data_IF_872179045523
#
_entry.id   IF_872179045523
#
_cell.length_a   1.000
_cell.length_b   1.000
_cell.length_c   1.000
_cell.angle_alpha   90.00
_cell.angle_beta   90.00
_cell.angle_gamma   90.00
#
_symmetry.space_group_name_H-M   'P 1'
#
loop_
_entity.id
_entity.type
_entity.pdbx_description
1 polymer ?
#
# COMPACT_ATOMS: atom_id res chain seq x y z
N UNK A 1 37.96 25.94 -34.50
CA UNK A 1 38.30 26.52 -33.39
C UNK A 1 37.39 25.77 -32.06
N UNK A 2 37.71 24.76 -31.91
CA UNK A 2 38.68 24.46 -30.61
C UNK A 2 38.74 25.44 -29.67
N UNK A 3 37.73 25.00 -28.37
CA UNK A 3 38.50 24.83 -27.38
C UNK A 3 38.10 23.66 -26.21
N UNK A 4 39.20 23.15 -26.31
CA UNK A 4 38.86 21.84 -24.95
C UNK A 4 39.51 22.40 -24.05
N UNK A 5 38.30 22.44 -23.13
CA UNK A 5 38.76 22.88 -21.33
C UNK A 5 39.01 21.06 -20.70
N UNK A 6 40.59 21.70 -20.61
CA UNK A 6 41.08 20.39 -19.37
C UNK A 6 40.77 20.56 -18.15
N UNK A 7 39.81 19.55 -17.96
CA UNK A 7 39.51 19.64 -16.26
C UNK A 7 40.65 18.66 -15.38
N UNK A 8 41.58 19.68 -14.94
CA UNK A 8 42.74 18.42 -14.10
C UNK A 8 42.08 18.24 -12.69
N UNK A 9 41.48 16.74 -12.55
CA UNK A 9 41.01 16.22 -11.37
C UNK A 9 42.81 16.23 -10.50
N UNK A 10 42.82 17.05 -9.51
CA UNK A 10 43.53 16.72 -8.15
C UNK A 10 42.79 15.62 -7.46
N UNK A 11 42.84 14.53 -7.79
CA UNK A 11 42.84 13.48 -6.67
C UNK A 11 43.78 13.48 -5.59
N UNK A 12 43.82 14.29 -4.69
CA UNK A 12 43.87 14.05 -3.18
C UNK A 12 43.58 13.07 -2.18
N UNK A 13 44.92 12.11 -2.49
CA UNK A 13 44.52 10.76 -1.74
C UNK A 13 44.94 11.35 -0.34
N UNK A 14 44.24 10.98 0.15
CA UNK A 14 43.71 11.12 1.54
C UNK A 14 43.72 9.43 2.20
N UNK A 15 45.18 9.45 2.10
CA UNK A 15 45.51 7.89 2.92
C UNK A 15 44.79 7.53 4.83
N UNK A 16 43.63 7.10 4.47
CA UNK A 16 43.16 7.14 5.61
C UNK A 16 44.20 6.43 6.14
N UNK A 17 44.90 5.97 7.75
CA UNK A 17 45.52 4.98 8.05
C UNK A 17 45.05 3.24 8.19
N UNK A 18 45.64 2.63 7.24
CA UNK A 18 45.19 1.63 7.27
C UNK A 18 44.91 0.56 8.23
N UNK A 19 43.61 0.12 8.62
CA UNK A 19 43.33 -1.01 10.11
C UNK A 19 44.35 -2.47 9.95
N UNK A 20 45.38 -2.19 9.17
CA UNK A 20 45.96 -3.50 8.49
C UNK A 20 47.08 -3.99 9.35
N UNK A 21 47.51 -3.12 10.61
CA UNK A 21 48.41 -4.15 11.80
C UNK A 21 47.93 -3.90 13.26
N UNK A 22 46.56 -4.22 13.53
CA UNK A 22 46.23 -4.34 14.41
C UNK A 22 46.82 -5.87 15.02
N UNK A 23 47.35 -6.17 16.04
CA UNK A 23 47.89 -8.03 16.60
C UNK A 23 46.59 -9.06 16.23
N UNK A 24 46.29 -9.52 15.30
CA UNK A 24 45.61 -10.62 15.62
C UNK A 24 45.44 -10.63 16.79
N UNK A 25 43.96 -11.02 17.41
CA UNK A 25 43.73 -11.06 18.99
C UNK A 25 44.01 -12.50 19.65
N UNK A 26 44.79 -12.40 20.74
CA UNK A 26 46.17 -13.73 20.72
C UNK A 26 44.81 -14.92 21.43
N UNK A 27 44.86 -15.65 20.01
CA UNK A 27 43.73 -16.96 20.50
C UNK A 27 44.26 -17.54 21.60
N UNK A 28 44.93 -17.71 22.59
CA UNK A 28 44.93 -18.77 23.19
C UNK A 28 44.66 -17.92 25.22
N UNK A 29 44.06 -16.74 24.52
CA UNK A 29 42.51 -16.02 25.82
C UNK A 29 41.26 -15.63 25.51
N UNK A 30 40.93 -16.31 24.30
CA UNK A 30 39.86 -16.59 23.93
C UNK A 30 38.74 -17.26 24.53
N UNK A 31 37.55 -17.01 25.79
CA UNK A 31 36.72 -17.54 26.58
C UNK A 31 36.61 -19.25 25.69
N UNK A 32 36.73 -20.42 26.47
CA UNK A 32 36.72 -21.57 25.99
C UNK A 32 35.19 -21.49 25.60
N UNK A 33 34.15 -21.02 26.52
CA UNK A 33 33.26 -20.98 25.87
C UNK A 33 32.31 -20.52 24.39
N UNK A 34 33.51 -19.32 23.82
CA UNK A 34 33.36 -18.73 22.49
C UNK A 34 34.02 -19.76 21.31
N UNK A 35 35.22 -20.99 21.87
CA UNK A 35 35.34 -21.65 20.87
C UNK A 35 34.34 -22.60 19.99
N UNK A 36 33.61 -23.14 21.14
CA UNK A 36 32.08 -23.60 20.70
C UNK A 36 30.98 -23.17 20.13
N UNK A 37 30.70 -21.94 19.43
CA UNK A 37 30.17 -21.51 18.58
C UNK A 37 30.35 -20.61 17.67
N UNK A 38 29.65 -20.77 16.57
CA UNK A 38 29.85 -20.36 14.73
C UNK A 38 30.53 -18.56 15.35
N UNK A 39 30.91 -18.01 14.47
CA UNK A 39 31.83 -16.52 14.14
C UNK A 39 30.36 -16.17 13.07
N UNK A 40 30.33 -17.02 12.11
CA UNK A 40 29.51 -16.51 10.84
C UNK A 40 28.73 -18.07 10.55
N UNK A 41 27.67 -17.88 9.57
CA UNK A 41 27.17 -18.92 8.52
C UNK A 41 27.49 -18.37 7.44
N UNK A 42 27.84 -19.48 6.47
CA UNK A 42 27.76 -19.56 4.86
C UNK A 42 27.00 -19.60 4.38
N UNK A 43 25.96 -19.03 3.25
CA UNK A 43 24.14 -19.42 3.34
C UNK A 43 24.56 -19.12 2.02
N UNK A 44 23.81 -20.53 1.13
CA UNK A 44 23.55 -20.43 -0.15
C UNK A 44 22.00 -20.94 -0.48
N UNK A 45 22.30 -20.29 -1.74
CA UNK A 45 20.46 -20.67 -2.16
C UNK A 45 20.82 -21.20 -3.97
N UNK A 46 20.52 -22.54 -3.96
CA UNK A 46 20.60 -23.04 -5.26
C UNK A 46 19.76 -22.49 -6.32
N UNK A 47 20.43 -21.84 -6.93
CA UNK A 47 19.93 -21.01 -8.33
C UNK A 47 20.87 -21.52 -9.42
N UNK A 48 20.31 -22.34 -10.66
CA UNK A 48 21.13 -22.60 -11.46
C UNK A 48 22.21 -21.31 -11.94
N UNK A 49 22.98 -21.17 -12.54
CA UNK A 49 23.95 -19.98 -13.32
C UNK A 49 22.71 -19.63 -14.48
N UNK A 50 22.20 -18.77 -14.64
CA UNK A 50 21.97 -18.16 -16.01
C UNK A 50 20.20 -18.52 -15.66
N UNK A 51 19.83 -19.05 -14.60
CA UNK A 51 17.89 -19.46 -13.89
C UNK A 51 17.46 -17.78 -13.75
N UNK A 52 16.49 -17.43 -13.87
CA UNK A 52 15.76 -16.34 -13.36
C UNK A 52 15.80 -16.02 -12.10
N UNK A 53 16.34 -14.59 -11.58
CA UNK A 53 16.51 -14.27 -10.37
C UNK A 53 18.38 -14.10 -10.14
N UNK A 54 18.99 -15.16 -10.99
CA UNK A 54 20.48 -14.93 -10.85
C UNK A 54 21.29 -13.94 -10.98
N UNK A 55 20.56 -12.91 -11.77
CA UNK A 55 21.00 -11.08 -12.01
C UNK A 55 19.96 -10.78 -12.27
N UNK A 56 20.06 -9.20 -11.91
CA UNK A 56 18.97 -7.93 -12.06
C UNK A 56 18.94 -8.00 -13.79
N UNK A 57 19.47 -8.78 -15.18
CA UNK A 57 18.63 -8.66 -16.09
C UNK A 57 18.24 -10.07 -16.60
N UNK A 58 18.01 -10.42 -15.52
CA UNK A 58 17.00 -12.03 -15.52
C UNK A 58 16.54 -12.40 -14.46
N UNK A 59 15.66 -11.53 -13.61
CA UNK A 59 15.04 -11.52 -12.76
C UNK A 59 13.61 -12.45 -12.34
N UNK A 60 13.38 -12.80 -11.76
CA UNK A 60 12.67 -13.92 -11.12
C UNK A 60 11.13 -13.26 -11.19
N UNK A 61 10.13 -13.37 -11.70
CA UNK A 61 8.49 -12.79 -11.53
C UNK A 61 8.35 -12.17 -10.83
N UNK A 62 7.43 -11.52 -9.84
CA UNK A 62 6.85 -11.27 -8.68
C UNK A 62 5.70 -12.32 -8.45
N UNK A 63 5.82 -13.01 -7.48
CA UNK A 63 4.86 -13.90 -7.53
C UNK A 63 3.93 -14.15 -6.18
N UNK A 64 2.38 -14.42 -6.20
CA UNK A 64 2.09 -14.10 -4.84
C UNK A 64 1.73 -15.67 -4.55
N UNK A 65 1.99 -16.27 -5.31
CA UNK A 65 2.18 -17.63 -4.87
C UNK A 65 3.37 -17.95 -4.55
N UNK A 66 4.31 -17.89 -4.94
CA UNK A 66 5.50 -17.70 -4.44
C UNK A 66 6.88 -18.41 -5.02
N UNK A 67 7.72 -18.64 -4.82
CA UNK A 67 9.08 -19.37 -5.48
C UNK A 67 9.87 -20.16 -4.38
N UNK A 68 10.12 -21.23 -4.86
CA UNK A 68 10.68 -22.01 -3.73
C UNK A 68 12.37 -22.61 -4.05
N UNK A 69 13.09 -21.92 -3.20
CA UNK A 69 14.61 -22.33 -2.69
C UNK A 69 15.13 -23.20 -2.06
N UNK A 70 16.19 -24.04 -2.50
CA UNK A 70 16.85 -24.66 -1.21
C UNK A 70 18.39 -23.90 -0.82
N UNK A 71 17.79 -23.21 0.59
CA UNK A 71 18.69 -22.98 1.66
C UNK A 71 19.37 -24.14 2.15
N UNK A 72 20.90 -23.89 1.67
CA UNK A 72 22.06 -24.23 2.67
C UNK A 72 22.40 -23.23 3.69
N UNK A 73 22.75 -23.90 4.91
CA UNK A 73 23.27 -23.07 5.72
C UNK A 73 24.78 -24.14 6.53
N UNK A 74 26.49 -23.11 6.68
CA UNK A 74 26.58 -23.94 7.09
C UNK A 74 27.68 -23.31 8.14
N UNK A 75 27.86 -23.83 9.55
CA UNK A 75 28.48 -22.84 10.32
C UNK A 75 30.25 -22.60 10.19
N UNK A 76 30.51 -21.74 10.16
CA UNK A 76 32.02 -21.10 10.29
C UNK A 76 32.67 -20.65 11.67
N UNK A 77 33.93 -21.45 11.65
CA UNK A 77 34.38 -21.30 12.78
C UNK A 77 35.26 -19.87 12.64
N UNK A 78 36.11 -19.28 13.88
CA UNK A 78 37.29 -18.23 13.59
C UNK A 78 38.18 -18.79 12.67
N UNK A 79 38.61 -20.08 12.45
CA UNK A 79 39.64 -20.41 11.72
C UNK A 79 39.21 -20.00 10.18
N UNK A 80 37.51 -19.79 9.88
CA UNK A 80 37.24 -20.37 8.85
C UNK A 80 37.06 -21.57 8.21
N UNK A 81 36.83 -22.40 8.78
CA UNK A 81 36.72 -23.91 8.70
C UNK A 81 35.48 -24.09 8.79
N UNK A 82 34.71 -25.26 8.30
CA UNK A 82 33.44 -25.67 8.66
C UNK A 82 33.28 -25.85 10.19
N UNK A 83 32.56 -26.22 11.11
CA UNK A 83 32.38 -26.21 12.55
C UNK A 83 31.31 -27.73 12.22
N UNK A 84 32.04 -28.72 11.74
CA UNK A 84 31.26 -30.30 11.78
C UNK A 84 30.27 -30.63 13.37
N UNK A 85 30.63 -29.96 14.37
CA UNK A 85 30.24 -30.48 15.64
C UNK A 85 29.30 -29.45 16.19
N UNK A 86 28.79 -27.96 15.32
CA UNK A 86 27.92 -27.63 15.71
C UNK A 86 26.45 -28.15 14.99
N UNK A 87 25.58 -27.73 16.30
CA UNK A 87 24.31 -28.19 15.95
C UNK A 87 23.83 -27.10 16.82
N UNK A 88 22.51 -26.85 16.02
CA UNK A 88 21.58 -25.32 16.54
C UNK A 88 20.22 -25.12 15.23
N UNK A 89 19.66 -24.18 15.62
CA UNK A 89 18.03 -23.45 14.94
C UNK A 89 18.89 -22.08 14.85
N UNK A 90 18.69 -22.48 13.19
CA UNK A 90 18.85 -20.95 12.58
C UNK A 90 17.33 -20.23 12.44
N UNK A 91 17.06 -18.97 13.32
CA UNK A 91 16.22 -18.44 12.53
C UNK A 91 16.21 -17.65 10.92
N UNK A 92 15.32 -18.21 10.21
CA UNK A 92 15.56 -17.53 8.57
C UNK A 92 15.09 -15.99 8.75
N UNK A 93 14.97 -15.15 8.30
CA UNK A 93 14.57 -13.84 7.89
C UNK A 93 14.82 -13.27 6.57
N UNK A 94 14.15 -12.31 6.32
CA UNK A 94 14.01 -12.01 4.53
C UNK A 94 14.22 -10.25 4.34
N UNK A 95 15.02 -9.65 3.80
CA UNK A 95 14.68 -8.61 3.42
C UNK A 95 13.98 -7.58 2.11
N UNK A 96 13.16 -8.77 1.99
CA UNK A 96 11.91 -8.53 1.40
C UNK A 96 11.11 -9.38 0.94
N UNK A 97 9.71 -9.63 0.76
CA UNK A 97 8.71 -10.71 0.43
C UNK A 97 8.23 -11.48 2.25
N UNK A 98 7.47 -12.81 1.91
CA UNK A 98 7.39 -13.19 3.16
C UNK A 98 7.33 -14.90 2.87
N UNK A 99 8.06 -15.10 4.20
CA UNK A 99 8.41 -16.60 4.15
C UNK A 99 7.14 -17.43 4.23
N UNK A 100 6.62 -18.06 3.41
CA UNK A 100 4.94 -18.64 3.41
C UNK A 100 5.51 -19.85 3.57
N UNK A 101 6.69 -20.52 3.64
CA UNK A 101 7.14 -22.05 4.58
C UNK A 101 8.75 -22.23 4.45
N UNK A 102 9.23 -23.32 5.66
CA UNK A 102 10.47 -23.53 5.57
C UNK A 102 10.44 -24.97 6.01
N UNK A 103 10.79 -25.81 5.09
CA UNK A 103 10.67 -27.51 5.44
C UNK A 103 12.31 -27.87 5.26
N UNK A 104 12.25 -28.50 6.98
CA UNK A 104 13.92 -29.01 6.79
C UNK A 104 13.46 -30.60 7.50
N UNK A 105 14.77 -31.19 5.88
CA UNK A 105 14.76 -32.60 5.61
C UNK A 105 14.96 -33.87 7.20
N UNK A 106 14.68 -32.82 8.06
CA UNK A 106 15.07 -33.80 9.17
C UNK A 106 14.61 -32.64 10.46
N UNK A 107 13.32 -32.92 11.17
CA UNK A 107 12.70 -31.76 11.92
C UNK A 107 13.02 -32.17 13.70
N UNK A 108 13.91 -31.26 13.75
CA UNK A 108 14.57 -31.06 15.17
C UNK A 108 14.14 -29.28 15.73
N UNK A 109 14.16 -28.59 14.58
CA UNK A 109 13.64 -26.90 15.30
C UNK A 109 12.33 -26.72 15.01
N UNK A 110 11.88 -25.60 15.85
CA UNK A 110 10.74 -25.07 15.34
C UNK A 110 10.61 -24.62 14.27
N UNK A 111 9.19 -24.30 13.75
CA UNK A 111 8.53 -24.09 12.53
C UNK A 111 9.20 -22.52 12.34
N UNK A 112 9.66 -22.21 11.17
CA UNK A 112 10.22 -21.14 10.46
C UNK A 112 11.76 -21.51 10.89
N UNK A 113 12.60 -22.64 11.26
CA UNK A 113 14.15 -22.22 11.90
C UNK A 113 14.49 -23.37 10.79
N UNK A 114 15.71 -22.66 10.52
CA UNK A 114 16.70 -24.00 9.97
C UNK A 114 17.40 -24.90 10.82
N UNK A 115 17.53 -26.18 10.71
CA UNK A 115 18.09 -27.17 11.59
C UNK A 115 19.52 -27.24 10.86
N UNK A 116 20.67 -26.83 11.97
CA UNK A 116 21.89 -27.46 11.48
C UNK A 116 22.38 -28.40 12.30
N UNK A 117 22.79 -29.70 11.68
CA UNK A 117 23.52 -30.55 12.22
C UNK A 117 25.06 -31.13 11.84
N UNK A 118 25.70 -31.36 12.60
CA UNK A 118 27.00 -31.82 11.91
C UNK A 118 27.72 -30.80 10.86
N UNK A 119 27.31 -29.21 11.32
CA UNK A 119 27.80 -27.85 11.04
C UNK A 119 27.23 -27.68 9.59
N UNK A 120 26.42 -28.17 9.16
CA UNK A 120 25.66 -28.06 8.23
C UNK A 120 23.96 -28.17 8.28
N UNK A 121 23.53 -27.75 7.38
CA UNK A 121 21.61 -27.98 7.40
C UNK A 121 21.56 -27.59 5.58
N UNK A 122 20.45 -28.09 5.53
CA UNK A 122 19.27 -27.82 4.04
C UNK A 122 18.18 -27.54 4.32
N UNK A 123 17.13 -26.52 3.67
CA UNK A 123 15.70 -26.75 4.04
C UNK A 123 15.23 -26.02 2.36
N UNK A 124 14.20 -26.28 2.53
CA UNK A 124 13.09 -25.87 1.31
C UNK A 124 12.66 -25.16 1.77
N UNK A 125 12.64 -24.08 0.81
CA UNK A 125 11.61 -22.40 1.72
C UNK A 125 11.01 -21.99 0.50
N UNK A 126 9.52 -21.68 0.78
CA UNK A 126 8.84 -21.35 -0.04
C UNK A 126 8.98 -19.42 0.06
N UNK A 127 9.42 -18.60 -0.81
CA UNK A 127 8.60 -17.07 -0.05
C UNK A 127 7.90 -16.73 -1.67
N UNK A 128 6.84 -16.06 -1.15
CA UNK A 128 5.98 -15.14 -1.72
C UNK A 128 6.68 -13.48 -1.45
N UNK A 129 5.73 -13.21 -2.37
CA UNK A 129 5.60 -11.54 -2.68
C UNK A 129 7.04 -10.70 -2.60
N UNK A 130 7.84 -11.18 -2.87
CA UNK A 130 9.65 -11.06 -2.79
C UNK A 130 9.54 -9.90 -4.20
N UNK A 131 10.37 -8.93 -3.67
CA UNK A 131 10.29 -7.98 -5.14
C UNK A 131 12.00 -6.79 -4.54
N UNK A 132 11.90 -6.78 -5.88
CA UNK A 132 13.63 -6.00 -6.42
C UNK A 132 14.64 -7.33 -5.74
N UNK A 133 15.67 -6.45 -4.10
CA UNK A 133 16.18 -7.62 -4.15
C UNK A 133 16.29 -8.53 -3.07
N UNK A 134 15.54 -9.76 -3.16
CA UNK A 134 15.45 -10.59 -1.91
C UNK A 134 16.95 -11.23 -1.46
N UNK A 135 17.49 -10.99 -0.47
CA UNK A 135 18.18 -11.60 0.52
C UNK A 135 18.04 -12.87 1.47
N UNK A 136 17.67 -13.75 1.76
CA UNK A 136 17.74 -14.51 3.02
C UNK A 136 18.80 -14.30 3.61
N UNK A 137 18.42 -14.18 5.17
CA UNK A 137 19.53 -14.43 6.04
C UNK A 137 19.17 -14.94 7.48
N UNK A 138 20.14 -15.42 8.03
CA UNK A 138 19.40 -16.28 8.97
C UNK A 138 20.63 -16.07 10.18
N UNK A 139 20.23 -16.75 11.36
CA UNK A 139 20.88 -16.51 12.58
C UNK A 139 20.47 -17.19 13.72
N UNK A 140 21.76 -17.33 14.65
CA UNK A 140 21.90 -18.05 16.05
C UNK A 140 21.14 -17.34 17.13
N UNK A 141 19.76 -16.87 16.83
CA UNK A 141 19.60 -16.04 18.10
C UNK A 141 19.32 -16.96 19.28
N UNK A 142 19.33 -18.06 19.29
CA UNK A 142 19.33 -19.08 20.67
C UNK A 142 18.46 -19.42 21.01
N UNK A 143 17.75 -20.29 21.98
CA UNK A 143 15.83 -19.97 22.58
C UNK A 143 16.04 -19.77 23.93
N UNK A 144 14.68 -19.82 24.08
CA UNK A 144 14.21 -19.25 25.86
C UNK A 144 15.48 -20.02 26.85
N UNK A 145 15.98 -21.40 26.72
CA UNK A 145 16.78 -21.96 27.39
C UNK A 145 18.60 -21.69 27.22
N UNK A 146 18.36 -21.35 26.16
CA UNK A 146 19.79 -21.33 25.74
C UNK A 146 20.30 -19.63 24.94
N UNK A 147 21.25 -19.07 25.18
CA UNK A 147 21.62 -18.01 24.63
C UNK A 147 22.63 -18.06 23.08
N UNK A 148 22.40 -17.74 21.88
CA UNK A 148 22.38 -18.10 20.68
C UNK A 148 23.77 -17.10 20.65
N UNK A 149 24.65 -17.60 19.95
CA UNK A 149 25.93 -16.59 19.38
C UNK A 149 25.60 -15.71 18.45
N UNK A 150 24.34 -15.25 18.19
CA UNK A 150 23.99 -13.90 17.21
C UNK A 150 25.00 -13.75 15.94
N UNK A 151 25.40 -15.03 15.64
CA UNK A 151 26.17 -15.39 14.14
C UNK A 151 25.00 -15.31 13.39
N UNK A 152 25.69 -14.69 12.18
CA UNK A 152 24.81 -14.70 11.22
C UNK A 152 24.91 -15.04 9.64
N UNK A 153 24.92 -15.00 8.76
CA UNK A 153 24.87 -15.54 7.23
C UNK A 153 23.83 -14.93 6.69
N UNK A 154 23.93 -14.73 5.14
CA UNK A 154 23.40 -13.85 3.96
C UNK A 154 23.51 -14.12 2.91
N UNK A 155 22.62 -14.52 2.08
CA UNK A 155 22.70 -15.36 0.62
C UNK A 155 23.23 -14.07 -0.11
N UNK A 156 23.16 -14.60 -1.15
CA UNK A 156 23.74 -13.40 -2.53
C UNK A 156 22.44 -13.14 -2.75
N UNK A 157 22.14 -11.63 -3.58
CA UNK A 157 20.92 -11.21 -3.90
C UNK A 157 20.29 -11.99 -4.87
N UNK A 158 19.08 -12.31 -4.34
CA UNK A 158 18.36 -12.98 -5.59
C UNK A 158 16.80 -11.99 -5.91
N UNK A 159 17.33 -11.75 -7.59
CA UNK A 159 16.65 -10.65 -8.07
C UNK A 159 15.19 -10.80 -8.29
N UNK A 160 14.08 -10.46 -8.34
CA UNK A 160 13.20 -10.32 -8.63
C UNK A 160 12.57 -8.81 -9.19
N UNK A 161 11.28 -9.10 -10.06
CA UNK A 161 10.62 -8.00 -10.19
C UNK A 161 9.61 -6.99 -9.31
N UNK A 162 9.98 -5.73 -9.81
CA UNK A 162 8.98 -5.07 -8.77
C UNK A 162 7.63 -5.38 -9.05
N UNK A 163 6.93 -5.17 -8.48
CA UNK A 163 5.39 -5.83 -8.12
C UNK A 163 4.80 -4.35 -9.20
N UNK A 164 3.29 -5.20 -9.80
CA UNK A 164 2.12 -3.66 -9.84
C UNK A 164 1.85 -3.28 -8.76
N UNK A 165 0.61 -2.13 -9.15
CA UNK A 165 -0.42 -1.84 -8.26
C UNK A 165 -1.35 -3.17 -7.94
N UNK A 166 -1.86 -3.79 -8.95
CA UNK A 166 -2.35 -5.08 -8.74
C UNK A 166 -2.10 -5.92 -7.65
N UNK A 167 -0.66 -6.77 -7.96
CA UNK A 167 -0.18 -7.56 -7.39
C UNK A 167 0.03 -7.27 -5.68
N UNK A 168 0.28 -6.17 -5.38
CA UNK A 168 0.26 -5.49 -4.14
C UNK A 168 -1.44 -5.26 -3.73
N UNK A 169 -2.30 -5.02 -4.05
CA UNK A 169 -3.25 -4.78 -3.72
C UNK A 169 -4.24 -6.41 -3.26
N UNK A 170 -3.97 -6.89 -4.30
CA UNK A 170 -4.68 -8.51 -4.81
C UNK A 170 -4.85 -8.86 -3.27
N UNK A 171 -6.46 -9.26 -2.91
CA UNK A 171 -6.03 -9.64 -1.53
C UNK A 171 -7.53 -10.44 -1.38
N UNK A 172 -7.52 -11.38 -0.58
CA UNK A 172 -8.93 -12.27 0.07
C UNK A 172 -9.55 -11.65 1.24
N UNK A 173 -9.18 -10.27 1.35
CA UNK A 173 -9.66 -9.30 2.62
C UNK A 173 -9.94 -8.28 1.91
N UNK A 174 -11.16 -7.17 2.60
CA UNK A 174 -11.28 -6.16 2.20
C UNK A 174 -10.74 -5.40 3.38
N UNK A 175 -10.08 -5.45 3.88
CA UNK A 175 -9.67 -4.59 5.27
C UNK A 175 -8.37 -4.93 5.95
N UNK A 176 -7.44 -5.59 4.75
CA UNK A 176 -6.10 -6.32 4.80
C UNK A 176 -5.10 -6.41 3.25
N UNK A 177 -4.32 -5.83 3.01
CA UNK A 177 -3.41 -5.83 1.95
C UNK A 177 -2.10 -6.87 2.63
N UNK A 178 -1.90 -7.49 1.60
CA UNK A 178 -0.95 -8.57 2.08
C UNK A 178 0.33 -7.91 2.19
N UNK A 179 0.50 -6.99 1.85
CA UNK A 179 2.13 -5.86 2.41
C UNK A 179 1.98 -5.09 3.08
N UNK A 180 0.84 -4.83 4.28
CA UNK A 180 0.69 -4.40 4.90
C UNK A 180 2.18 -4.18 6.04
N UNK A 181 2.67 -2.85 6.07
CA UNK A 181 3.44 -2.02 6.76
C UNK A 181 4.74 -2.44 6.15
N UNK A 182 5.08 -3.03 4.78
CA UNK A 182 5.85 -3.02 3.89
C UNK A 182 5.98 -1.95 3.04
N UNK A 183 7.65 -1.32 2.88
CA UNK A 183 8.37 -0.44 1.94
C UNK A 183 8.19 -1.03 0.73
N UNK A 184 7.18 -0.74 -0.01
CA UNK A 184 6.91 -1.05 -1.74
C UNK A 184 7.59 -0.48 -3.09
N UNK A 185 8.17 -0.59 -3.72
CA UNK A 185 8.53 0.34 -4.55
C UNK A 185 7.87 -0.84 -5.64
N UNK A 186 6.97 0.20 -6.77
CA UNK A 186 6.10 -0.38 -7.63
C UNK A 186 6.65 0.00 -8.87
N UNK A 187 6.61 -1.25 -9.90
CA UNK A 187 6.98 -1.29 -11.25
C UNK A 187 6.59 0.04 -12.22
N UNK A 188 7.17 0.90 -12.45
CA UNK A 188 6.41 2.31 -13.34
C UNK A 188 6.50 2.51 -14.85
N UNK A 189 6.56 3.21 -15.71
CA UNK A 189 6.69 3.54 -16.86
C UNK A 189 8.67 3.46 -16.88
N UNK A 190 9.04 2.42 -17.82
CA UNK A 190 10.47 2.57 -17.91
C UNK A 190 10.52 2.37 -19.62
N UNK A 191 11.04 3.44 -20.49
CA UNK A 191 11.53 2.87 -21.47
C UNK A 191 12.38 1.75 -21.96
N UNK A 192 13.54 1.36 -21.38
CA UNK A 192 13.96 0.65 -21.49
C UNK A 192 13.73 -0.92 -21.41
N UNK A 193 12.42 -1.22 -21.00
CA UNK A 193 11.67 -2.45 -20.77
C UNK A 193 11.09 -2.88 -22.28
N UNK A 194 10.85 -3.59 -22.28
CA UNK A 194 10.25 -4.18 -23.60
C UNK A 194 8.41 -3.76 -23.58
N UNK A 195 8.01 -3.30 -24.62
CA UNK A 195 6.47 -2.62 -24.51
C UNK A 195 5.17 -3.29 -23.98
N UNK A 196 5.33 -4.49 -23.49
CA UNK A 196 4.46 -5.24 -22.82
C UNK A 196 4.39 -4.91 -21.25
N UNK A 197 5.76 -5.18 -21.13
CA UNK A 197 6.16 -5.31 -19.54
C UNK A 197 6.23 -3.50 -19.29
N UNK A 198 6.01 -2.52 -20.23
CA UNK A 198 5.78 -0.76 -19.88
C UNK A 198 4.68 -0.71 -18.86
N UNK A 199 4.72 -0.12 -17.82
CA UNK A 199 3.42 0.03 -16.94
C UNK A 199 3.30 1.47 -17.38
N UNK A 200 1.91 1.59 -17.11
CA UNK A 200 1.30 3.04 -16.98
C UNK A 200 0.73 3.73 -16.28
N UNK A 201 1.40 4.17 -15.12
CA UNK A 201 0.77 4.55 -13.97
C UNK A 201 0.59 6.00 -13.53
N UNK A 202 -0.82 5.98 -14.17
CA UNK A 202 -1.59 7.47 -14.60
C UNK A 202 -2.21 7.82 -13.21
N UNK A 203 -1.86 9.22 -13.01
CA UNK A 203 -2.65 9.82 -11.72
C UNK A 203 -3.77 10.53 -12.44
N UNK A 204 -4.44 9.62 -11.53
CA UNK A 204 -6.38 10.18 -12.33
C UNK A 204 -6.91 11.26 -11.48
N UNK A 205 -6.54 11.64 -10.38
CA UNK A 205 -7.02 12.46 -8.86
C UNK A 205 -6.39 13.42 -8.13
N UNK A 206 -5.75 14.48 -7.86
CA UNK A 206 -5.04 14.95 -7.09
C UNK A 206 -5.57 15.80 -6.06
N UNK A 207 -5.81 15.18 -4.24
CA UNK A 207 -6.72 15.92 -3.50
C UNK A 207 -5.73 16.80 -2.37
N UNK A 208 -6.58 17.09 -1.50
CA UNK A 208 -5.75 18.05 -0.62
C UNK A 208 -4.37 17.49 0.35
N UNK A 209 -5.08 16.20 0.56
CA UNK A 209 -3.92 15.05 1.33
C UNK A 209 -2.80 14.38 0.23
N UNK A 210 -2.99 14.26 -0.77
CA UNK A 210 -2.50 13.32 -1.61
C UNK A 210 -3.06 12.96 -3.50
N UNK A 211 -2.84 11.74 -3.62
CA UNK A 211 -3.50 11.77 -5.08
C UNK A 211 -3.53 10.27 -5.21
N UNK A 212 -4.50 10.02 -6.19
CA UNK A 212 -4.81 8.65 -6.81
C UNK A 212 -3.72 8.03 -7.72
N UNK A 213 -3.54 7.11 -8.40
CA UNK A 213 -3.07 6.57 -9.79
C UNK A 213 -3.19 5.63 -10.02
N UNK A 214 -3.40 5.57 -11.02
CA UNK A 214 -4.11 4.04 -11.65
C UNK A 214 -3.26 3.57 -12.62
N UNK A 215 -2.73 2.37 -12.58
CA UNK A 215 -2.10 1.90 -13.52
C UNK A 215 -2.95 0.83 -14.75
N UNK A 216 -2.90 1.49 -15.73
CA UNK A 216 -3.82 1.67 -17.35
C UNK A 216 -3.81 0.37 -17.61
N UNK A 217 -2.11 -0.11 -17.76
CA UNK A 217 -1.72 -1.57 -18.45
C UNK A 217 -2.78 -2.51 -17.91
N UNK A 218 -3.17 -2.19 -16.97
CA UNK A 218 -4.25 -3.17 -16.18
C UNK A 218 -6.08 -3.07 -16.16
N UNK A 219 -6.24 -4.21 -16.68
CA UNK A 219 -8.34 -3.67 -17.19
C UNK A 219 -8.82 -2.84 -15.52
N UNK A 220 -9.36 -2.53 -15.79
CA UNK A 220 -10.55 -1.94 -14.37
C UNK A 220 -10.97 -2.44 -14.09
N UNK A 221 -11.52 -2.31 -12.72
CA UNK A 221 -11.50 -3.41 -11.40
C UNK A 221 -10.55 -4.79 -11.18
N UNK A 222 -9.17 -4.42 -11.38
CA UNK A 222 -8.25 -5.92 -11.15
C UNK A 222 -6.96 -4.79 -10.06
N UNK A 223 -7.81 -4.45 -9.28
CA UNK A 223 -6.88 -3.76 -8.28
C UNK A 223 -5.85 -3.20 -8.65
N UNK A 224 -5.98 -2.19 -9.51
CA UNK A 224 -4.90 -1.49 -10.51
C UNK A 224 -5.24 0.01 -10.08
N UNK A 225 -5.60 0.00 -8.88
CA UNK A 225 -5.19 1.91 -8.61
C UNK A 225 -5.32 2.24 -7.26
N UNK A 226 -4.55 2.83 -6.53
CA UNK A 226 -3.74 2.92 -5.50
C UNK A 226 -3.72 4.57 -4.91
N UNK A 227 -4.36 5.20 -4.04
CA UNK A 227 -4.05 6.16 -3.05
C UNK A 227 -2.81 6.82 -2.37
N UNK A 228 -2.13 7.85 -2.58
CA UNK A 228 -0.69 7.73 -2.25
C UNK A 228 -0.57 9.17 -1.58
N UNK A 229 -0.79 8.45 -0.15
CA UNK A 229 -1.22 9.78 1.15
C UNK A 229 0.17 10.70 0.90
N UNK A 230 -0.07 11.68 0.89
CA UNK A 230 1.41 12.92 1.25
C UNK A 230 1.16 13.75 2.16
N UNK A 231 -0.13 14.05 2.71
CA UNK A 231 -0.20 14.55 4.17
C UNK A 231 -0.97 15.74 3.71
N UNK A 232 -0.37 16.46 2.78
CA UNK A 232 -0.67 17.67 2.11
C UNK A 232 -1.19 17.26 0.37
N UNK A 233 -1.53 18.32 -0.06
CA UNK A 233 -1.42 18.23 -1.74
C UNK A 233 -0.11 18.45 -2.78
N UNK A 234 0.30 17.41 -2.78
CA UNK A 234 1.37 17.63 -3.81
C UNK A 234 2.02 18.93 -4.41
N UNK A 235 3.44 19.15 -4.66
CA UNK A 235 2.99 20.52 -5.67
C UNK A 235 3.70 19.71 -7.06
N UNK A 236 3.11 20.60 -7.98
CA UNK A 236 3.74 20.07 -9.27
C UNK A 236 3.32 18.72 -9.65
N UNK A 237 2.50 18.42 -8.86
CA UNK A 237 1.48 17.15 -9.71
C UNK A 237 0.12 17.14 -10.48
N UNK A 238 -0.06 16.99 -11.18
CA UNK A 238 -1.67 16.97 -11.41
C UNK A 238 -2.20 15.78 -12.11
N UNK A 239 -3.20 15.53 -12.34
CA UNK A 239 -4.37 14.89 -13.54
C UNK A 239 -3.68 14.57 -14.37
N UNK A 240 -3.48 13.41 -15.07
CA UNK A 240 -2.79 12.80 -16.51
C UNK A 240 -1.64 12.99 -16.59
N UNK A 241 -0.48 13.47 -15.37
CA UNK A 241 0.87 12.98 -15.14
C UNK A 241 0.97 11.24 -15.40
N UNK A 242 1.96 11.00 -15.62
CA UNK A 242 2.72 9.59 -15.87
C UNK A 242 3.62 9.41 -14.67
N UNK A 243 3.75 8.52 -14.04
CA UNK A 243 5.10 8.49 -13.53
C UNK A 243 6.01 7.07 -13.37
N UNK A 244 7.16 7.04 -13.68
CA UNK A 244 8.50 6.51 -13.69
C UNK A 244 8.68 5.53 -12.23
N UNK A 245 8.47 6.18 -11.54
CA UNK A 245 8.79 5.87 -10.14
C UNK A 245 8.02 6.06 -8.82
N UNK A 246 7.28 4.71 -8.11
CA UNK A 246 6.48 5.13 -7.04
C UNK A 246 6.97 4.14 -6.42
N UNK A 247 6.63 4.71 -5.17
CA UNK A 247 7.08 3.42 -3.67
C UNK A 247 6.60 4.22 -2.61
N UNK A 248 6.84 3.50 -1.43
CA UNK A 248 5.93 3.56 -0.33
C UNK A 248 5.78 2.72 0.85
N UNK A 249 5.18 2.91 1.68
CA UNK A 249 4.93 2.05 3.00
C UNK A 249 3.51 1.40 2.55
N UNK A 250 2.99 0.52 2.61
CA UNK A 250 2.20 -0.14 2.35
C UNK A 250 0.75 0.37 3.89
N UNK A 251 0.00 1.11 3.98
CA UNK A 251 -0.89 0.76 5.00
C UNK A 251 -2.73 0.91 4.88
N UNK A 252 -2.93 0.20 5.38
CA UNK A 252 -4.28 -0.05 5.91
C UNK A 252 -5.28 0.85 7.32
N UNK A 253 -5.80 2.30 6.62
CA UNK A 253 -6.71 2.95 6.92
C UNK A 253 -7.52 3.00 6.59
N UNK A 254 -8.73 3.06 8.21
CA UNK A 254 -9.79 2.43 8.58
C UNK A 254 -10.35 1.76 7.30
N UNK A 255 -9.67 0.68 7.07
CA UNK A 255 -10.01 -0.24 6.35
C UNK A 255 -9.71 0.16 4.19
N UNK A 256 -9.07 1.38 4.36
CA UNK A 256 -8.75 1.30 3.18
C UNK A 256 -7.26 1.87 2.65
N UNK A 257 -6.81 0.64 1.71
CA UNK A 257 -5.69 0.19 1.21
C UNK A 257 -4.83 2.05 0.69
N UNK A 258 -3.76 2.36 1.29
CA UNK A 258 -3.01 3.54 1.27
C UNK A 258 -1.74 3.46 0.80
N UNK A 259 -0.70 4.32 0.58
CA UNK A 259 0.95 4.58 0.31
C UNK A 259 0.64 5.51 1.26
N UNK A 260 1.57 4.93 2.17
CA UNK A 260 2.44 6.10 3.37
C UNK A 260 4.28 6.34 2.88
N UNK A 261 4.53 7.78 3.38
CA UNK A 261 5.75 7.99 2.78
C UNK A 261 6.16 8.35 1.53
N UNK A 262 5.54 8.33 0.70
CA UNK A 262 5.25 7.88 -0.63
C UNK A 262 6.86 8.83 -1.41
N UNK A 263 7.77 8.42 -2.44
CA UNK A 263 8.19 8.70 -3.05
C UNK A 263 8.22 8.16 -4.52
N UNK A 264 7.87 9.73 -5.39
CA UNK A 264 7.39 9.78 -6.84
C UNK A 264 8.12 10.27 -7.80
N UNK A 265 8.07 9.89 -8.93
CA UNK A 265 8.71 10.52 -10.34
C UNK A 265 8.09 10.68 -11.65
N UNK A 266 7.91 12.07 -11.89
CA UNK A 266 6.93 12.30 -12.83
C UNK A 266 7.59 11.97 -14.09
N UNK A 267 7.53 11.52 -14.85
CA UNK A 267 8.28 10.66 -16.69
C UNK A 267 7.83 12.13 -17.48
N UNK A 268 6.39 12.48 -17.77
CA UNK A 268 5.56 13.40 -18.13
C UNK A 268 3.69 13.46 -17.89
N UNK A 269 3.87 14.81 -18.83
CA UNK A 269 2.73 15.52 -18.32
C UNK A 269 1.77 15.01 -19.28
N UNK A 270 -0.08 15.64 -19.16
CA UNK A 270 -1.10 16.02 -19.64
C UNK A 270 -1.19 14.52 -20.52
N UNK A 271 -0.70 13.02 -20.50
CA UNK A 271 -1.46 11.62 -20.70
C UNK A 271 -3.11 12.05 -20.53
N UNK A 272 -3.56 10.52 -21.17
CA UNK A 272 -4.88 10.62 -21.24
C UNK A 272 -5.35 10.07 -19.62
N UNK A 273 -6.28 10.68 -19.28
CA UNK A 273 -6.76 10.22 -18.10
C UNK A 273 -8.17 8.55 -18.47
N UNK A 274 -8.16 7.67 -17.91
CA UNK A 274 -8.94 6.67 -18.42
C UNK A 274 -10.44 7.22 -18.15
N UNK A 275 -11.46 7.24 -18.96
CA UNK A 275 -12.45 7.22 -19.18
C UNK A 275 -13.09 6.60 -17.69
N UNK A 276 -13.72 6.81 -16.76
CA UNK A 276 -14.39 6.51 -15.87
C UNK A 276 -15.38 4.94 -16.12
N UNK A 277 -14.67 4.14 -15.35
CA UNK A 277 -15.56 2.89 -15.81
C UNK A 277 -16.65 2.85 -15.26
N UNK A 278 -17.91 2.38 -15.73
CA UNK A 278 -19.24 2.41 -15.23
C UNK A 278 -19.13 1.02 -14.11
N UNK A 279 -19.24 1.62 -12.75
CA UNK A 279 -19.57 0.45 -11.65
C UNK A 279 -20.72 -0.52 -11.93
N UNK A 280 -21.15 -2.09 -11.42
CA UNK A 280 -21.72 -3.13 -11.98
C UNK A 280 -22.58 -3.12 -10.35
N UNK A 281 -24.19 -2.42 -10.56
CA UNK A 281 -24.75 -2.59 -9.52
C UNK A 281 -24.79 -3.57 -8.78
N UNK A 282 -24.48 -5.07 -9.61
CA UNK A 282 -24.48 -6.67 -9.27
C UNK A 282 -23.51 -6.75 -7.93
N UNK A 283 -22.39 -6.17 -8.20
CA UNK A 283 -21.07 -6.40 -7.58
C UNK A 283 -20.87 -5.13 -6.19
N UNK A 284 -21.83 -4.22 -5.53
CA UNK A 284 -22.17 -3.06 -4.88
C UNK A 284 -21.42 -3.79 -3.33
N UNK A 285 -22.96 -5.10 -3.23
CA UNK A 285 -22.72 -5.79 -1.75
C UNK A 285 -21.66 -6.57 -1.77
N UNK A 286 -21.12 -7.02 -2.88
CA UNK A 286 -20.24 -8.35 -3.00
C UNK A 286 -18.66 -7.72 -2.65
N UNK A 287 -18.42 -7.27 -1.48
CA UNK A 287 -17.13 -7.01 -0.99
C UNK A 287 -15.77 -7.14 -1.67
N UNK A 288 -15.68 -8.53 -1.10
CA UNK A 288 -14.14 -9.24 -2.55
C UNK A 288 -14.07 -8.27 -3.76
N UNK A 289 -15.75 -8.19 -4.17
CA UNK A 289 -15.44 -7.92 -5.59
C UNK A 289 -15.09 -6.19 -6.17
N UNK A 290 -15.86 -5.46 -4.89
CA UNK A 290 -15.88 -4.46 -4.65
C UNK A 290 -14.28 -3.62 -4.34
N UNK A 291 -13.18 -4.77 -3.57
CA UNK A 291 -11.64 -4.10 -2.99
C UNK A 291 -11.14 -4.27 -4.15
N UNK A 292 -11.54 -4.81 -5.71
CA UNK A 292 -10.52 -4.56 -6.59
C UNK A 292 -10.97 -3.27 -7.68
N UNK A 293 -11.82 -2.62 -6.88
CA UNK A 293 -12.58 -1.26 -7.02
C UNK A 293 -11.83 -0.17 -6.70
N UNK A 294 -11.43 -0.61 -5.33
CA UNK A 294 -10.98 0.75 -4.83
C UNK A 294 -9.79 1.26 -4.66
N UNK A 295 -10.41 3.00 -4.91
CA UNK A 295 -9.30 3.86 -5.03
C UNK A 295 -9.07 4.52 -6.88
N UNK A 296 -10.23 3.52 -7.52
CA UNK A 296 -10.53 4.11 -8.80
C UNK A 296 -11.49 4.59 -9.46
N UNK A 297 -11.45 5.56 -10.15
CA UNK A 297 -12.28 6.24 -10.69
C UNK A 297 -13.89 6.06 -11.23
N UNK A 298 -15.04 5.92 -10.69
CA UNK A 298 -15.67 5.19 -11.21
C UNK A 298 -16.74 5.73 -11.47
N UNK A 299 -17.66 5.39 -12.49
CA UNK A 299 -19.36 6.03 -12.62
C UNK A 299 -20.21 5.32 -12.16
N UNK A 300 -21.13 6.11 -11.75
CA UNK A 300 -22.42 5.52 -10.94
C UNK A 300 -23.61 5.74 -12.20
N UNK A 301 -24.51 5.00 -12.95
CA UNK A 301 -25.44 5.42 -13.95
C UNK A 301 -26.67 5.08 -12.88
N UNK A 302 -27.68 6.27 -13.33
CA UNK A 302 -29.23 5.91 -12.59
C UNK A 302 -29.41 5.55 -11.23
N UNK A 303 -29.12 6.51 -10.44
CA UNK A 303 -29.03 6.69 -9.42
C UNK A 303 -29.90 7.47 -8.65
N UNK A 304 -30.39 7.17 -7.24
CA UNK A 304 -31.36 7.78 -6.67
C UNK A 304 -30.78 8.08 -5.16
N UNK A 305 -31.09 9.48 -4.97
CA UNK A 305 -30.95 10.02 -3.46
C UNK A 305 -31.54 9.12 -2.62
N UNK A 306 -31.06 8.19 -1.55
CA UNK A 306 -31.70 7.74 -0.44
C UNK A 306 -31.66 8.55 1.02
N UNK A 307 -32.19 10.28 0.44
CA UNK A 307 -32.17 10.88 2.39
C UNK A 307 -33.14 10.81 2.21
N UNK A 308 -33.79 9.58 2.83
CA UNK A 308 -35.59 9.09 3.39
C UNK A 308 -35.55 9.79 4.99
N UNK A 309 -34.80 10.14 5.51
CA UNK A 309 -35.14 10.74 6.83
C UNK A 309 -34.23 11.84 7.67
N UNK A 310 -34.57 12.24 8.53
CA UNK A 310 -34.37 13.29 9.47
C UNK A 310 -33.06 12.90 9.71
N UNK A 311 -32.57 11.82 10.09
CA UNK A 311 -31.36 11.50 10.61
C UNK A 311 -30.06 11.41 9.35
N UNK A 312 -30.30 11.31 7.80
CA UNK A 312 -29.82 11.25 6.87
C UNK A 312 -29.29 12.77 6.91
N UNK A 313 -30.11 13.74 7.06
CA UNK A 313 -30.02 15.66 6.94
C UNK A 313 -28.65 15.37 8.02
N UNK A 314 -28.40 14.72 9.32
CA UNK A 314 -27.74 15.10 10.54
C UNK A 314 -26.17 14.49 9.92
N UNK A 315 -26.00 13.22 9.47
CA UNK A 315 -25.07 13.07 8.88
C UNK A 315 -24.62 13.46 7.41
N UNK A 316 -25.67 14.23 6.67
CA UNK A 316 -25.30 14.80 5.26
C UNK A 316 -24.40 16.62 6.25
N UNK A 317 -25.13 17.14 6.95
CA UNK A 317 -24.73 18.40 7.18
C UNK A 317 -23.53 18.24 8.40
N UNK A 318 -23.02 17.23 8.69
CA UNK A 318 -22.04 17.19 9.62
C UNK A 318 -20.82 16.45 8.80
N UNK A 319 -21.68 15.25 7.80
CA UNK A 319 -20.12 14.84 6.94
C UNK A 319 -20.03 14.90 5.50
N UNK A 320 -20.92 15.46 5.24
CA UNK A 320 -21.33 16.03 3.53
C UNK A 320 -21.37 14.55 2.80
N UNK A 321 -22.17 13.48 3.68
CA UNK A 321 -22.52 12.32 3.32
C UNK A 321 -23.77 11.34 3.09
N UNK A 322 -24.17 10.75 1.89
CA UNK A 322 -25.93 10.71 2.15
C UNK A 322 -25.22 9.16 1.47
N UNK A 323 -26.73 8.43 1.41
CA UNK A 323 -26.59 7.19 0.68
C UNK A 323 -27.21 7.40 -0.69
N UNK A 324 -27.28 6.64 -1.35
CA UNK A 324 -27.56 6.35 -2.86
C UNK A 324 -28.04 4.76 -3.16
N UNK A 325 -28.82 4.81 -4.12
CA UNK A 325 -29.41 3.60 -4.38
C UNK A 325 -29.10 3.45 -5.82
N UNK A 326 -28.34 2.48 -6.39
CA UNK A 326 -28.24 2.47 -8.04
C UNK A 326 -29.53 1.29 -8.54
N UNK A 327 -29.79 1.69 -9.06
CA UNK A 327 -31.13 1.09 -10.04
C UNK A 327 -30.48 -0.04 -10.81
N UNK A 328 -30.79 -1.41 -9.86
CA UNK A 328 -30.36 -2.69 -10.32
C UNK A 328 -30.90 -3.89 -8.71
N UNK A 329 -30.33 -4.65 -8.96
CA UNK A 329 -30.21 -5.39 -7.49
C UNK A 329 -28.82 -5.79 -7.39
N UNK A 330 -28.65 -5.86 -6.00
CA UNK A 330 -27.31 -7.00 -5.76
C UNK A 330 -27.79 -7.91 -4.81
N UNK A 331 -27.41 -9.37 -5.00
CA UNK A 331 -28.41 -10.76 -4.31
C UNK A 331 -29.69 -10.52 -4.11
N UNK A 332 -30.23 -9.50 -4.77
CA UNK A 332 -32.08 -9.67 -4.32
C UNK A 332 -32.38 -8.38 -3.70
N UNK A 333 -30.89 -7.89 -2.92
CA UNK A 333 -31.47 -6.45 -2.32
C UNK A 333 -31.27 -5.19 -3.16
N UNK A 334 -31.46 -4.07 -2.77
CA UNK A 334 -31.24 -2.58 -3.34
C UNK A 334 -29.56 -2.73 -3.31
N UNK A 335 -29.36 -1.95 -4.84
CA UNK A 335 -27.68 -1.91 -4.34
C UNK A 335 -26.99 -0.65 -3.71
N UNK A 336 -26.44 -0.56 -2.62
CA UNK A 336 -26.72 0.76 -1.84
C UNK A 336 -25.25 0.86 -1.65
N UNK A 337 -24.87 2.37 -1.67
CA UNK A 337 -23.52 3.07 -1.74
C UNK A 337 -23.72 4.54 -1.15
N UNK A 338 -22.67 4.53 0.15
CA UNK A 338 -22.53 6.10 0.56
C UNK A 338 -21.51 6.60 -0.71
N UNK A 339 -21.86 8.63 -0.73
CA UNK A 339 -21.61 9.25 -1.36
C UNK A 339 -21.06 10.47 -0.29
N UNK A 340 -19.84 11.12 -0.88
CA UNK A 340 -19.29 12.74 -0.06
C UNK A 340 -18.96 12.95 -1.08
N UNK A 341 -19.78 14.44 -0.80
CA UNK A 341 -19.58 15.44 -1.56
C UNK A 341 -19.08 16.55 -1.13
N UNK A 342 -18.89 16.90 0.56
CA UNK A 342 -18.86 18.03 1.54
C UNK A 342 -17.50 18.38 0.96
N UNK A 343 -16.44 17.57 1.28
CA UNK A 343 -15.12 18.31 0.69
C UNK A 343 -14.72 19.18 -0.64
N UNK A 344 -15.91 18.54 -1.61
CA UNK A 344 -14.88 19.15 -2.92
C UNK A 344 -16.47 20.11 -3.43
N UNK A 345 -17.32 19.32 -3.73
CA UNK A 345 -18.70 20.08 -3.83
C UNK A 345 -19.53 20.38 -2.76
N UNK A 346 -19.42 21.51 -1.79
CA UNK A 346 -19.83 22.01 -0.45
C UNK A 346 -21.09 22.45 -1.06
N UNK A 347 -21.22 23.51 -1.97
CA UNK A 347 -22.54 24.14 -2.54
C UNK A 347 -23.67 22.97 -2.81
N UNK A 348 -23.26 21.78 -3.20
CA UNK A 348 -24.27 20.72 -3.83
C UNK A 348 -25.02 20.85 -2.56
N UNK A 349 -26.03 20.20 -2.35
CA UNK A 349 -27.24 20.58 -0.81
C UNK A 349 -28.38 19.68 -1.56
N UNK A 350 -29.08 19.35 -0.27
CA UNK A 350 -30.12 19.08 -0.43
C UNK A 350 -30.94 19.74 0.79
N UNK A 351 -32.18 21.02 0.09
CA UNK A 351 -32.94 21.67 0.55
C UNK A 351 -33.82 21.14 2.00
N UNK A 352 -34.40 20.13 1.63
CA UNK A 352 -34.49 19.52 3.13
C UNK A 352 -33.83 19.15 3.98
N UNK A 353 -32.48 19.54 3.96
CA UNK A 353 -31.48 18.91 4.96
C UNK A 353 -31.25 20.44 5.70
N UNK A 354 -31.53 22.25 4.93
CA UNK A 354 -31.41 22.89 5.06
C UNK A 354 -31.37 23.71 6.76
N UNK A 355 -30.85 23.96 7.21
CA UNK A 355 -31.58 24.37 8.94
C UNK A 355 -32.43 25.21 8.69
N UNK A 356 -33.09 26.11 7.64
CA UNK A 356 -34.28 27.01 7.48
C UNK A 356 -35.21 26.27 6.54
N UNK A 357 -35.28 24.53 6.90
CA UNK A 357 -36.15 23.92 5.54
C UNK A 357 -37.48 23.95 6.19
N UNK A 358 -38.41 23.63 5.63
CA UNK A 358 -40.10 23.55 6.40
C UNK A 358 -39.98 21.98 6.65
N UNK A 359 -39.03 20.92 6.18
CA UNK A 359 -38.79 19.96 6.54
C UNK A 359 -38.47 19.73 8.23
N UNK A 360 -38.01 20.51 8.80
CA UNK A 360 -37.64 20.37 10.15
C UNK A 360 -38.71 20.22 11.37
N UNK A 361 -40.10 20.35 10.41
CA UNK A 361 -41.26 20.99 11.65
C UNK A 361 -41.90 19.53 11.39
N UNK A 362 -42.81 19.72 12.58
CA UNK A 362 -43.56 18.80 12.90
C UNK A 362 -45.20 18.61 11.66
N UNK A 363 -45.49 19.00 11.18
CA UNK A 363 -45.91 19.49 9.82
C UNK A 363 -45.19 19.22 8.76
N UNK A 364 -44.79 18.38 7.93
CA UNK A 364 -43.55 18.47 6.71
C UNK A 364 -44.75 18.06 5.47
N UNK A 365 -43.97 18.88 4.80
CA UNK A 365 -44.77 18.82 3.15
C UNK A 365 -44.47 17.62 2.94
N UNK A 366 -45.11 17.18 1.77
CA UNK A 366 -45.12 15.84 1.03
C UNK A 366 -44.06 15.58 0.40
N UNK A 367 -43.47 16.59 -0.24
CA UNK A 367 -41.90 16.81 -0.99
C UNK A 367 -40.58 16.52 -0.41
N UNK A 368 -40.59 16.65 0.95
CA UNK A 368 -39.69 16.35 2.02
C UNK A 368 -39.14 15.21 1.89
N UNK A 369 -37.73 14.85 1.60
CA UNK A 369 -37.50 13.69 1.58
C UNK A 369 -37.84 12.61 0.64
N UNK A 370 -38.15 13.27 -0.65
CA UNK A 370 -38.53 12.87 -2.27
C UNK A 370 -36.75 12.19 -2.64
N UNK A 371 -36.83 11.17 -3.29
CA UNK A 371 -35.32 10.64 -3.98
C UNK A 371 -35.52 11.33 -5.15
N UNK A 372 -34.13 12.09 -5.51
CA UNK A 372 -33.70 12.74 -6.34
C UNK A 372 -33.33 11.37 -7.49
N UNK A 373 -33.68 11.73 -8.41
CA UNK A 373 -33.01 11.11 -9.65
C UNK A 373 -31.66 11.20 -10.44
N UNK A 374 -30.76 11.09 -10.62
CA UNK A 374 -28.76 11.73 -10.80
C UNK A 374 -28.74 10.62 -12.27
N UNK A 375 -28.59 10.96 -13.21
CA UNK A 375 -28.60 10.52 -14.38
C UNK A 375 -27.32 9.30 -14.18
N UNK A 376 -25.96 10.16 -14.32
CA UNK A 376 -24.90 9.75 -13.41
C UNK A 376 -24.22 10.24 -11.86
N UNK A 377 -23.50 9.46 -11.38
CA UNK A 377 -22.43 10.44 -10.82
C UNK A 377 -20.83 9.86 -10.96
N UNK A 378 -20.18 10.49 -10.81
CA UNK A 378 -18.45 10.14 -11.08
C UNK A 378 -17.87 10.38 -9.47
N UNK A 379 -16.56 9.60 -9.63
CA UNK A 379 -16.16 9.68 -8.23
C UNK A 379 -14.92 8.87 -7.71
N UNK A 380 -14.42 8.82 -6.60
CA UNK A 380 -13.32 7.85 -6.36
C UNK A 380 -13.70 6.79 -5.44
N UNK A 381 -14.06 5.38 -5.75
CA UNK A 381 -14.23 4.25 -4.65
C UNK A 381 -13.30 4.36 -3.73
N UNK A 382 -13.87 4.49 -2.64
CA UNK A 382 -13.28 4.08 -0.60
C UNK A 382 -13.91 3.27 -0.47
N UNK A 383 -13.36 1.98 0.22
CA UNK A 383 -13.55 0.95 1.41
C UNK A 383 -13.84 1.99 2.93
N UNK A 384 -14.89 2.12 3.72
CA UNK A 384 -14.86 2.59 5.14
C UNK A 384 -15.19 1.52 6.67
N UNK A 385 -14.53 1.08 6.84
CA UNK A 385 -14.82 -0.24 7.59
C UNK A 385 -16.50 0.51 8.92
N UNK A 386 -16.23 1.42 9.03
CA UNK A 386 -17.35 2.26 10.00
C UNK A 386 -18.27 2.70 9.09
N UNK A 387 -18.52 3.12 7.82
CA UNK A 387 -19.85 2.87 7.23
C UNK A 387 -20.60 2.42 7.17
N UNK A 388 -22.20 2.65 6.64
CA UNK A 388 -22.94 1.47 6.49
C UNK A 388 -23.48 2.26 5.67
N UNK A 389 -23.60 1.88 4.23
CA UNK A 389 -22.97 0.49 3.21
C UNK A 389 -21.64 1.23 3.72
N UNK A 390 -19.90 0.45 3.37
CA UNK A 390 -19.09 0.19 3.79
C UNK A 390 -18.41 1.19 2.64
N UNK A 391 -19.15 0.55 1.67
CA UNK A 391 -18.51 1.47 0.19
C UNK A 391 -18.75 3.35 -0.06
N UNK A 392 -18.11 4.14 -0.24
CA UNK A 392 -18.02 5.18 0.06
C UNK A 392 -17.38 5.88 -1.83
N UNK A 393 -18.70 6.39 -2.83
CA UNK A 393 -18.15 7.75 -4.07
C UNK A 393 -17.64 8.49 -3.02
N UNK A 394 -16.16 9.14 -3.44
CA UNK A 394 -15.94 10.34 -3.04
C UNK A 394 -16.03 11.48 -4.52
N UNK A 395 -16.95 12.57 -4.57
CA UNK A 395 -16.98 12.81 -5.39
C UNK A 395 -15.92 14.22 -5.82
N UNK A 396 -14.91 14.22 -6.79
CA UNK A 396 -13.55 14.85 -7.26
C UNK A 396 -14.24 15.92 -7.02
N UNK A 397 -15.33 16.86 -7.93
CA UNK A 397 -15.17 18.08 -8.08
C UNK A 397 -16.88 18.02 -8.85
N UNK A 398 -16.92 19.36 -8.92
CA UNK A 398 -18.53 19.74 -9.53
C UNK A 398 -18.94 19.27 -11.31
N UNK A 399 -17.75 19.14 -11.89
CA UNK A 399 -17.71 18.11 -13.53
C UNK A 399 -18.52 16.35 -13.18
N UNK A 400 -18.31 15.86 -11.76
CA UNK A 400 -18.95 15.10 -12.02
C UNK A 400 -20.40 14.58 -11.78
N UNK A 401 -20.90 15.47 -11.69
CA UNK A 401 -22.65 15.42 -11.17
C UNK A 401 -23.03 15.66 -12.13
N UNK A 402 -24.09 15.26 -13.08
CA UNK A 402 -24.78 15.77 -14.22
C UNK A 402 -25.18 17.22 -14.33
N UNK A 403 -25.34 17.45 -15.95
CA UNK A 403 -25.06 19.30 -16.06
C UNK A 403 -26.11 20.12 -15.45
N UNK A 404 -27.22 19.32 -15.21
CA UNK A 404 -28.25 20.03 -14.77
C UNK A 404 -28.37 20.06 -13.22
N UNK A 405 -27.72 18.88 -12.30
CA UNK A 405 -27.55 19.22 -11.21
C UNK A 405 -25.97 19.80 -10.45
N UNK A 406 -25.29 20.63 -11.41
CA UNK A 406 -24.22 20.92 -11.00
C UNK A 406 -25.22 22.23 -10.26
N UNK A 407 -24.09 22.64 -8.95
CA UNK A 407 -24.29 23.91 -8.38
C UNK A 407 -23.73 24.92 -9.32
N UNK A 408 -24.49 26.13 -9.11
CA UNK A 408 -23.93 27.03 -9.63
C UNK A 408 -22.51 28.11 -9.63
N UNK A 409 -21.91 27.60 -8.44
CA UNK A 409 -20.62 28.06 -8.47
C UNK A 409 -19.80 27.05 -8.80
N UNK A 410 -19.85 25.81 -9.80
CA UNK A 410 -19.11 25.12 -10.22
C UNK A 410 -17.75 25.75 -10.73
N UNK A 411 -18.21 26.68 -11.78
CA UNK A 411 -17.22 27.43 -12.24
C UNK A 411 -15.91 28.14 -11.00
N UNK A 412 -16.56 28.34 -9.64
CA UNK A 412 -15.65 29.06 -8.66
C UNK A 412 -14.82 27.78 -8.57
N UNK A 413 -15.57 26.80 -7.93
CA UNK A 413 -15.11 25.84 -7.27
C UNK A 413 -13.71 25.16 -8.45
N UNK A 414 -13.62 25.48 -9.30
CA UNK A 414 -12.70 24.67 -10.68
C UNK A 414 -11.47 25.74 -10.59
N UNK A 415 -11.93 26.98 -10.15
CA UNK A 415 -10.76 28.14 -10.19
C UNK A 415 -10.35 27.71 -8.68
N UNK A 416 -10.99 27.76 -7.48
CA UNK A 416 -10.46 28.10 -6.41
C UNK A 416 -10.87 26.84 -6.06
N UNK A 417 -10.53 25.25 -6.28
CA UNK A 417 -10.83 24.23 -5.34
C UNK A 417 -10.34 24.65 -4.19
N UNK A 418 -11.69 24.15 -3.19
CA UNK A 418 -11.34 23.98 -1.67
C UNK A 418 -10.42 23.65 -0.78
N UNK A 419 -9.48 24.18 -0.78
CA UNK A 419 -7.95 23.75 -0.47
C UNK A 419 -7.51 24.32 1.07
N UNK A 420 -7.73 22.90 1.90
CA UNK A 420 -7.41 23.04 3.28
C UNK A 420 -7.48 21.96 4.13
N UNK A 421 -6.78 21.76 5.10
CA UNK A 421 -7.03 20.71 6.27
C UNK A 421 -9.01 20.49 5.43
N UNK A 422 -9.04 19.13 5.91
CA UNK A 422 -10.28 19.15 6.05
C UNK A 422 -10.95 19.84 6.82
N UNK A 423 -11.92 20.69 6.64
CA UNK A 423 -12.51 21.48 7.53
C UNK A 423 -13.57 20.28 8.48
N UNK A 424 -13.23 19.65 9.43
CA UNK A 424 -13.64 18.72 10.18
C UNK A 424 -14.69 19.67 11.14
N UNK A 425 -16.26 19.40 10.78
CA UNK A 425 -17.33 20.25 11.26
C UNK A 425 -16.67 20.44 11.90
N UNK A 426 -16.98 22.40 12.81
CA UNK A 426 -16.78 22.45 13.92
C UNK A 426 -16.97 21.46 14.93
N UNK A 427 -16.31 20.82 15.82
CA UNK A 427 -16.55 20.39 16.77
C UNK A 427 -16.50 21.32 17.64
N UNK A 428 -18.12 22.03 17.87
CA UNK A 428 -18.37 22.59 19.05
C UNK A 428 -17.54 21.65 19.87
N UNK A 429 -16.33 21.98 20.68
CA UNK A 429 -15.96 21.14 21.80
C UNK A 429 -17.24 20.44 22.45
N UNK A 430 -17.56 19.13 21.98
CA UNK A 430 -18.46 18.71 23.32
C UNK A 430 -17.55 18.81 24.49
N UNK A 431 -17.95 19.67 25.71
CA UNK A 431 -17.53 19.73 27.14
C UNK A 431 -17.12 18.35 27.16
N UNK A 432 -15.22 17.96 27.26
CA UNK A 432 -15.23 16.79 27.83
C UNK A 432 -15.72 16.71 29.23
N UNK A 433 -16.64 15.99 29.35
CA UNK A 433 -16.97 16.16 30.68
C UNK A 433 -15.73 16.08 31.94
N UNK A 434 -16.03 17.65 32.63
CA UNK A 434 -14.66 17.75 33.38
C UNK A 434 -14.85 16.78 34.72
N UNK A 435 -14.19 15.94 34.61
CA UNK A 435 -13.38 14.80 35.21
C UNK A 435 -13.23 15.48 37.19
N UNK A 436 -14.13 16.13 38.03
CA UNK A 436 -13.61 16.89 39.29
C UNK A 436 -14.48 15.79 40.30
N UNK A 437 -13.42 14.73 40.77
CA UNK A 437 -13.73 15.14 42.03
C UNK A 437 -14.39 12.94 41.78
N UNK A 438 -14.55 12.29 40.82
CA UNK A 438 -14.58 10.78 40.39
C UNK A 438 -15.83 10.52 40.65
N UNK A 439 -16.94 11.24 40.22
CA UNK A 439 -18.04 11.36 39.75
C UNK A 439 -18.75 11.82 38.25
N UNK A 440 -19.13 11.29 37.56
CA UNK A 440 -19.80 11.03 35.90
C UNK A 440 -21.29 11.83 36.55
N UNK A 441 -21.18 13.06 36.35
CA UNK A 441 -22.18 13.96 35.85
C UNK A 441 -23.08 13.80 34.21
N UNK A 442 -23.75 12.69 33.80
CA UNK A 442 -24.32 13.07 32.48
C UNK A 442 -24.48 14.36 32.07
#
# INVERSE_FOLDING_TARGET
MSRAAQLTAAFLSLLLPGCADQPLIDEANLDPATQGQPLWFELEVSIEPEAPGSSPDNPLPFSIEGHNFTLTATAMGYDRAPMADYEGCLKVHLTSGILEQLQNQNQTCPEGNLAILGGSGSAQVRVSRAYDQLRIWASDEGNGQETGSYASGSTQAIHTRLPTIAQVQTSDSTVESPLQHSYVPFLGYDPELPEEERRQLIVTTVTNDGFYVTDTSDPPGSYNSMFVFSFSRPDHLQAGDRLSKLSGIVSEFLGFTELQFPIWTVESSGNLIPEPSLLDPEIVCIGTEMEAWESSVVRLDNLLTDVSRASDCIDYNEYGQWPAILQGQCQGSEARINVVNGNTVPSWRFPECEASSECSGTERPDWCFEPRDLEYLVGVLRHTRYASPPWILEVRDCLDFPLENRPADCAQLLMHPPSGPRIAPFYQRREAPTCTYGTLHQ
#
